data_IF_749041933954
#
_entry.id   IF_749041933954
#
_cell.length_a   1.000
_cell.length_b   1.000
_cell.length_c   1.000
_cell.angle_alpha   90.00
_cell.angle_beta   90.00
_cell.angle_gamma   90.00
#
_symmetry.space_group_name_H-M   'P 1'
#
loop_
_entity.id
_entity.type
_entity.pdbx_description
1 polymer ?
#
# COMPACT_ATOMS: atom_id res chain seq x y z
N UNK A 1 -11.14 19.46 7.48
CA UNK A 1 -11.19 18.75 6.83
C UNK A 1 -11.20 17.33 7.26
N UNK A 2 -12.49 17.06 7.24
CA UNK A 2 -13.00 15.65 7.79
C UNK A 2 -11.93 14.28 7.01
N UNK A 3 -10.73 14.09 7.80
CA UNK A 3 -10.07 12.71 6.76
C UNK A 3 -10.04 11.52 7.35
N UNK A 4 -11.34 11.28 7.82
CA UNK A 4 -11.79 9.82 7.88
C UNK A 4 -12.66 10.10 5.63
N UNK A 5 -12.64 11.38 5.34
CA UNK A 5 -13.28 11.36 3.85
C UNK A 5 -12.35 9.71 3.06
N UNK A 6 -11.29 10.56 3.50
CA UNK A 6 -10.02 9.55 2.41
C UNK A 6 -10.08 7.92 3.00
N UNK A 7 -10.30 7.50 3.48
CA UNK A 7 -10.71 6.07 3.92
C UNK A 7 -12.34 5.93 3.62
N UNK A 8 -13.12 6.44 3.87
CA UNK A 8 -14.21 6.17 3.38
C UNK A 8 -14.20 5.89 1.92
N UNK A 9 -13.87 7.14 0.93
CA UNK A 9 -14.04 7.15 -0.56
C UNK A 9 -13.25 5.96 -1.12
N UNK A 10 -12.03 6.26 -0.50
CA UNK A 10 -10.71 5.09 -1.41
C UNK A 10 -10.35 3.84 -0.71
N UNK A 11 -10.85 3.50 0.52
CA UNK A 11 -10.52 2.06 1.46
C UNK A 11 -12.30 1.97 1.87
N UNK A 12 -13.07 1.73 1.30
CA UNK A 12 -14.31 0.88 1.61
C UNK A 12 -13.79 -0.28 2.38
N UNK A 13 -13.58 -0.84 2.33
CA UNK A 13 -13.48 -2.71 3.11
C UNK A 13 -12.46 -1.96 4.20
N UNK A 14 -11.86 -1.26 4.09
CA UNK A 14 -11.04 -0.50 5.41
C UNK A 14 -11.91 0.67 6.80
N UNK A 15 -12.95 1.13 5.74
CA UNK A 15 -14.18 1.83 6.51
C UNK A 15 -14.96 1.19 7.28
N UNK A 16 -15.54 0.51 6.75
CA UNK A 16 -16.47 -0.93 7.40
C UNK A 16 -15.78 -1.19 8.14
N UNK A 17 -14.45 -2.21 8.51
CA UNK A 17 -13.66 -2.37 9.09
C UNK A 17 -13.73 -2.09 10.46
N UNK A 18 -13.06 -0.69 10.01
CA UNK A 18 -12.96 0.06 11.10
C UNK A 18 -14.16 0.64 11.91
N UNK A 19 -15.64 0.25 11.56
CA UNK A 19 -16.36 1.21 12.20
C UNK A 19 -16.29 -0.19 13.59
N UNK A 20 -15.86 -1.23 13.53
CA UNK A 20 -15.74 -1.65 14.78
C UNK A 20 -14.46 -2.17 15.53
N UNK A 21 -13.41 -0.46 15.15
CA UNK A 21 -12.80 -0.31 16.38
C UNK A 21 -12.76 0.95 17.10
N UNK A 22 -12.36 0.66 18.16
CA UNK A 22 -12.47 2.18 18.77
C UNK A 22 -12.36 3.18 18.07
N UNK A 23 -13.31 4.10 18.52
CA UNK A 23 -13.67 6.08 17.69
C UNK A 23 -11.59 6.50 17.58
N UNK A 24 -10.94 6.35 18.64
CA UNK A 24 -9.44 7.23 18.86
C UNK A 24 -8.73 6.26 17.80
N UNK A 25 -8.83 4.88 18.11
CA UNK A 25 -7.86 3.98 17.09
C UNK A 25 -8.38 3.99 15.58
N UNK A 26 -9.96 4.24 14.88
CA UNK A 26 -10.34 4.52 14.16
C UNK A 26 -9.55 5.83 13.56
N UNK A 27 -9.78 7.03 14.31
CA UNK A 27 -9.05 7.81 13.27
C UNK A 27 -7.65 8.28 13.29
N UNK A 28 -6.83 7.28 14.46
CA UNK A 28 -5.28 7.37 14.13
C UNK A 28 -5.46 6.16 12.90
N UNK A 29 -6.00 5.40 12.91
CA UNK A 29 -5.81 4.83 11.07
C UNK A 29 -6.31 5.23 9.87
N UNK A 30 -7.59 6.33 10.39
CA UNK A 30 -7.73 7.04 8.87
C UNK A 30 -6.80 8.04 8.75
N UNK A 31 -6.13 8.70 9.60
CA UNK A 31 -5.55 9.71 9.64
C UNK A 31 -3.65 8.93 9.03
N UNK A 32 -3.62 7.79 9.26
CA UNK A 32 -2.27 7.12 8.37
C UNK A 32 -3.05 6.79 7.37
N UNK A 33 -3.98 6.31 6.53
CA UNK A 33 -4.95 5.99 5.34
C UNK A 33 -4.39 7.53 4.53
N UNK A 34 -4.75 8.47 5.09
CA UNK A 34 -4.67 9.50 4.70
C UNK A 34 -3.90 10.54 4.43
N UNK A 35 -2.56 10.07 5.14
CA UNK A 35 -1.36 10.41 4.48
C UNK A 35 -0.54 9.82 3.83
N UNK A 36 -0.92 8.17 3.92
CA UNK A 36 -0.23 7.59 2.75
C UNK A 36 -0.95 7.71 1.20
N UNK A 37 -2.35 8.28 1.30
CA UNK A 37 -2.98 8.66 0.10
C UNK A 37 -2.76 9.40 -0.63
N UNK A 38 -2.57 10.26 0.38
CA UNK A 38 -2.01 11.94 -0.13
C UNK A 38 -0.99 12.05 -1.18
N UNK A 39 0.05 11.01 -0.05
CA UNK A 39 1.59 11.00 -0.72
C UNK A 39 1.56 10.32 -2.14
N UNK A 40 0.39 9.11 -1.85
CA UNK A 40 0.45 8.39 -3.19
C UNK A 40 -0.23 9.12 -4.47
N UNK A 41 -1.20 10.14 -4.34
CA UNK A 41 -2.39 10.90 -5.30
C UNK A 41 -1.14 12.39 -5.87
N UNK A 42 0.14 11.78 -5.39
CA UNK A 42 1.02 13.11 -5.93
C UNK A 42 1.87 12.76 -6.94
N UNK A 43 1.64 11.32 -7.28
CA UNK A 43 2.30 10.41 -8.25
C UNK A 43 1.87 10.03 -9.49
N UNK A 44 0.83 9.85 -9.14
CA UNK A 44 -0.71 8.97 -9.96
C UNK A 44 -0.97 9.88 -11.22
N UNK A 45 -1.12 11.74 -11.29
CA UNK A 45 -1.95 11.96 -12.13
C UNK A 45 -1.07 13.52 -12.40
N UNK A 46 0.27 13.71 -12.22
CA UNK A 46 1.18 14.75 -12.31
C UNK A 46 2.02 15.05 -13.05
N UNK A 47 2.19 15.88 -14.17
CA UNK A 47 3.46 16.19 -14.71
C UNK A 47 5.12 16.37 -14.35
N UNK A 48 4.44 16.86 -12.73
CA UNK A 48 5.54 16.88 -11.95
C UNK A 48 5.72 15.90 -10.55
N UNK A 49 5.32 15.57 -10.86
CA UNK A 49 5.22 14.02 -9.96
C UNK A 49 6.27 14.17 -8.77
N UNK A 50 7.87 13.98 -9.39
CA UNK A 50 9.16 14.08 -8.99
C UNK A 50 8.77 14.86 -8.05
N UNK A 51 8.82 16.16 -8.54
CA UNK A 51 8.87 17.74 -7.26
C UNK A 51 8.31 17.51 -6.66
N UNK A 52 6.77 17.66 -6.83
CA UNK A 52 5.69 17.07 -5.63
C UNK A 52 6.29 16.57 -4.44
N UNK A 53 6.14 14.95 -5.10
CA UNK A 53 6.82 13.95 -3.97
C UNK A 53 8.28 13.98 -2.76
N UNK A 54 9.01 15.00 -3.84
CA UNK A 54 10.36 15.54 -3.17
C UNK A 54 9.83 16.86 -1.63
N UNK A 55 9.19 17.68 -2.23
CA UNK A 55 8.63 18.86 -1.91
C UNK A 55 7.72 18.16 -0.70
N UNK A 56 6.83 17.07 -0.66
CA UNK A 56 6.11 16.83 0.62
C UNK A 56 6.91 15.92 1.36
N UNK A 57 8.51 15.38 1.02
CA UNK A 57 9.06 14.18 1.97
C UNK A 57 10.08 15.25 2.79
N UNK A 58 10.19 16.78 1.89
CA UNK A 58 10.94 17.91 2.96
C UNK A 58 10.14 18.42 4.02
N UNK A 59 9.03 18.58 3.28
CA UNK A 59 7.88 18.99 4.12
C UNK A 59 7.90 18.11 5.66
N UNK A 60 7.81 16.80 5.44
CA UNK A 60 7.67 15.95 6.28
C UNK A 60 9.29 16.01 7.54
N UNK A 61 10.35 16.09 6.58
CA UNK A 61 11.67 16.06 7.58
C UNK A 61 11.14 18.01 8.15
N UNK A 62 10.64 18.75 7.99
CA UNK A 62 10.68 19.80 8.82
C UNK A 62 9.71 19.42 10.53
N UNK A 63 10.47 20.36 11.22
CA UNK A 63 9.81 19.98 12.53
C UNK A 63 8.71 20.73 12.92
N UNK A 64 8.27 21.69 11.71
CA UNK A 64 6.68 21.85 11.23
C UNK A 64 6.62 21.61 10.32
N UNK A 65 5.28 21.33 9.84
CA UNK A 65 4.48 21.51 8.47
C UNK A 65 3.63 22.72 8.14
N UNK A 66 3.95 23.18 7.00
CA UNK A 66 2.22 24.11 6.98
C UNK A 66 1.03 22.77 6.51
N UNK A 67 1.51 21.30 6.02
CA UNK A 67 0.52 20.35 6.17
C UNK A 67 -0.06 19.89 6.96
N UNK A 68 -1.41 20.23 7.39
CA UNK A 68 -1.98 19.39 8.48
C UNK A 68 -1.90 17.98 8.40
N UNK A 69 -1.95 17.20 7.78
CA UNK A 69 -1.91 15.51 7.61
C UNK A 69 -0.39 15.18 7.92
N UNK A 70 0.32 16.01 7.73
CA UNK A 70 1.92 15.65 7.78
C UNK A 70 2.18 15.55 9.25
N UNK A 71 1.57 17.05 9.83
CA UNK A 71 1.73 17.43 11.40
C UNK A 71 0.47 16.03 11.78
N UNK A 72 -0.44 15.77 11.70
CA UNK A 72 -1.00 14.79 12.32
C UNK A 72 -0.48 13.38 12.52
N UNK A 73 0.08 13.11 10.84
CA UNK A 73 0.59 11.78 11.15
C UNK A 73 2.09 11.94 12.38
N UNK A 74 3.08 12.59 12.19
CA UNK A 74 3.91 13.21 13.01
C UNK A 74 3.58 12.67 14.51
N UNK A 75 2.37 13.03 15.00
CA UNK A 75 1.80 13.34 16.02
C UNK A 75 1.21 11.75 16.22
N UNK A 76 0.98 10.88 15.97
CA UNK A 76 0.73 9.57 15.62
C UNK A 76 1.99 8.63 15.62
N UNK A 77 2.44 8.81 14.67
CA UNK A 77 4.16 8.61 14.83
C UNK A 77 4.67 8.68 16.31
N UNK A 78 4.94 9.33 17.09
CA UNK A 78 5.50 9.49 18.39
C UNK A 78 4.29 8.84 19.39
N UNK A 79 3.17 9.23 19.25
CA UNK A 79 2.14 7.88 20.11
C UNK A 79 2.33 6.92 20.42
N UNK A 80 2.71 6.36 18.78
CA UNK A 80 2.80 4.76 18.62
C UNK A 80 4.03 4.64 18.32
N UNK A 81 5.19 5.04 18.67
CA UNK A 81 6.82 4.77 18.19
C UNK A 81 6.79 4.01 17.16
N UNK A 82 6.29 4.98 15.37
CA UNK A 82 6.36 4.26 14.23
C UNK A 82 7.46 4.41 14.23
N UNK A 83 8.44 3.49 13.96
CA UNK A 83 10.48 3.64 13.12
C UNK A 83 10.11 4.36 12.07
N UNK A 84 10.53 5.92 11.99
CA UNK A 84 11.20 6.31 10.33
C UNK A 84 11.66 5.24 9.55
N UNK A 85 11.89 3.99 9.43
CA UNK A 85 12.38 2.97 8.24
C UNK A 85 11.35 2.73 7.63
N UNK A 86 9.96 2.62 8.21
CA UNK A 86 8.59 1.95 7.57
C UNK A 86 8.38 3.36 6.30
N UNK A 87 8.50 4.93 7.30
CA UNK A 87 8.12 5.78 6.42
C UNK A 87 9.44 5.88 5.21
N UNK A 88 10.13 6.25 5.91
CA UNK A 88 11.50 5.97 4.82
C UNK A 88 11.47 5.24 3.20
N UNK A 89 10.94 3.93 4.06
CA UNK A 89 10.70 2.66 3.17
C UNK A 89 9.53 2.97 2.09
N UNK A 90 8.37 3.46 2.76
CA UNK A 90 6.91 4.19 1.61
C UNK A 90 7.29 5.22 0.88
N UNK A 91 7.97 5.85 1.59
CA UNK A 91 8.53 7.29 0.60
C UNK A 91 9.29 6.91 -0.64
N UNK A 92 10.59 5.65 -0.24
CA UNK A 92 11.32 5.34 -1.39
C UNK A 92 10.49 4.61 -2.92
N UNK A 93 9.37 3.92 -2.17
CA UNK A 93 8.74 3.00 -3.17
C UNK A 93 7.56 3.98 -3.95
N UNK A 94 6.94 5.06 -2.90
CA UNK A 94 5.98 6.23 -3.96
C UNK A 94 7.44 6.96 -5.20
N UNK A 95 8.51 6.84 -4.65
CA UNK A 95 9.50 7.80 -5.73
C UNK A 95 9.70 6.62 -6.80
N UNK A 96 9.47 5.15 -6.80
CA UNK A 96 9.78 4.84 -8.12
C UNK A 96 8.34 5.25 -9.06
N UNK A 97 6.91 5.40 -8.18
CA UNK A 97 6.50 5.58 -9.23
C UNK A 97 6.31 6.95 -9.80
N UNK A 98 6.80 7.67 -9.93
CA UNK A 98 7.82 9.26 -10.63
C UNK A 98 8.03 9.01 -12.21
N UNK A 99 8.57 7.43 -12.54
CA UNK A 99 9.19 6.81 -13.50
C UNK A 99 8.29 6.05 -14.32
N UNK A 100 8.54 5.48 -15.48
CA UNK A 100 7.62 4.59 -16.04
C UNK A 100 8.04 3.26 -15.30
N UNK A 101 6.91 2.49 -15.01
CA UNK A 101 7.42 1.49 -13.79
C UNK A 101 7.34 0.19 -14.87
N UNK A 102 8.70 -0.74 -14.65
CA UNK A 102 8.49 -1.91 -15.34
C UNK A 102 9.15 -3.36 -14.48
N UNK A 103 8.63 -3.76 -13.82
CA UNK A 103 8.75 -5.11 -12.89
C UNK A 103 9.44 -6.40 -13.80
N UNK A 104 10.69 -6.72 -13.17
CA UNK A 104 11.40 -7.51 -13.97
C UNK A 104 11.06 -9.15 -13.50
N UNK A 105 10.83 -9.12 -12.52
CA UNK A 105 10.67 -10.69 -11.45
C UNK A 105 10.10 -10.76 -10.38
N UNK A 106 9.39 -11.46 -9.82
CA UNK A 106 8.64 -11.73 -8.85
C UNK A 106 9.36 -11.10 -7.63
N UNK A 107 10.76 -10.87 -7.57
CA UNK A 107 11.40 -10.59 -6.38
C UNK A 107 11.42 -9.03 -6.48
N UNK A 108 11.18 -8.60 -7.34
CA UNK A 108 11.27 -6.88 -7.60
C UNK A 108 9.91 -6.48 -7.34
N UNK A 109 8.28 -7.77 -7.24
CA UNK A 109 7.22 -7.24 -7.14
C UNK A 109 6.56 -7.04 -6.05
N UNK A 110 7.46 -8.09 -4.97
CA UNK A 110 7.16 -8.61 -3.83
C UNK A 110 7.63 -7.51 -2.97
N UNK A 111 9.20 -6.92 -3.50
CA UNK A 111 9.92 -6.06 -2.50
C UNK A 111 9.12 -4.31 -2.75
N UNK A 112 8.70 -4.26 -3.91
CA UNK A 112 7.40 -2.97 -4.32
C UNK A 112 6.58 -2.99 -3.45
N UNK A 113 5.82 -3.92 -3.21
CA UNK A 113 4.55 -4.20 -2.65
C UNK A 113 4.89 -4.20 -1.21
N UNK A 114 6.48 -4.76 -1.03
CA UNK A 114 6.71 -4.34 0.62
C UNK A 114 6.45 -2.89 0.80
N UNK A 115 7.38 -2.24 -0.08
CA UNK A 115 7.28 -0.43 0.26
C UNK A 115 6.11 0.25 0.06
N UNK A 116 5.03 0.08 -0.92
CA UNK A 116 4.18 0.58 -0.93
C UNK A 116 3.00 0.35 -0.12
N UNK A 117 2.73 -1.11 0.54
CA UNK A 117 2.00 -1.28 1.19
C UNK A 117 2.23 -2.32 2.29
N UNK A 118 3.20 -2.89 2.17
CA UNK A 118 3.94 -3.63 3.58
C UNK A 118 4.26 -2.80 4.81
N UNK A 119 4.69 -1.74 4.48
CA UNK A 119 4.99 -1.03 5.28
C UNK A 119 4.17 -0.02 5.87
N UNK A 120 3.14 0.19 5.32
CA UNK A 120 1.32 0.65 5.82
C UNK A 120 0.84 -0.33 6.76
N UNK A 121 0.89 -1.72 6.36
CA UNK A 121 0.87 -2.68 7.24
C UNK A 121 1.28 -2.83 8.65
N UNK A 122 2.84 -2.62 8.48
CA UNK A 122 3.81 -2.14 9.66
C UNK A 122 3.89 -1.13 10.55
N UNK A 123 2.65 0.19 10.12
CA UNK A 123 2.68 1.58 10.37
C UNK A 123 1.34 0.78 11.54
N UNK A 124 0.13 -0.11 10.79
CA UNK A 124 -1.01 -0.09 11.45
C UNK A 124 -0.46 -1.31 12.42
N UNK A 125 0.23 -1.86 12.54
CA UNK A 125 0.58 -2.84 13.93
C UNK A 125 0.57 -2.19 14.37
N UNK A 126 1.57 -0.84 14.50
CA UNK A 126 2.11 -0.22 15.84
C UNK A 126 0.98 0.54 16.29
N UNK A 127 -0.30 1.11 15.84
CA UNK A 127 -1.22 2.06 15.87
C UNK A 127 -1.93 0.73 16.51
N UNK A 128 -2.11 -0.38 16.26
CA UNK A 128 -2.85 -1.41 17.39
C UNK A 128 -2.06 -2.21 18.22
N UNK A 129 -1.08 -1.00 18.84
CA UNK A 129 -0.13 -1.20 20.32
C UNK A 129 0.18 -3.19 20.47
N UNK A 130 0.41 -3.24 19.09
CA UNK A 130 1.53 -4.31 19.14
C UNK A 130 2.55 -4.54 18.75
N UNK A 131 3.65 -4.38 19.65
CA UNK A 131 5.64 -4.86 19.48
C UNK A 131 5.67 -6.04 19.17
N UNK A 132 4.70 -6.99 19.11
CA UNK A 132 5.46 -8.58 18.86
C UNK A 132 5.89 -8.30 17.54
N UNK A 133 7.10 -8.98 17.14
CA UNK A 133 8.04 -9.24 15.95
C UNK A 133 7.16 -9.60 15.10
N UNK A 134 6.62 -11.13 15.47
CA UNK A 134 5.56 -11.82 14.37
C UNK A 134 4.45 -11.35 13.60
N UNK A 135 3.78 -10.04 14.69
CA UNK A 135 2.60 -9.36 14.87
C UNK A 135 3.46 -8.62 13.43
N UNK A 136 4.08 -7.67 13.44
CA UNK A 136 4.78 -6.83 12.60
C UNK A 136 4.94 -7.24 10.97
N UNK A 137 5.44 -8.77 11.09
CA UNK A 137 5.78 -9.23 10.43
C UNK A 137 4.68 -9.69 9.04
N UNK A 138 4.02 -10.44 9.98
CA UNK A 138 2.42 -10.58 9.31
C UNK A 138 2.03 -9.34 8.93
N UNK A 139 1.41 -8.64 9.25
CA UNK A 139 0.82 -7.56 8.93
C UNK A 139 1.92 -6.54 7.65
N UNK A 140 3.29 -6.98 7.53
CA UNK A 140 3.60 -6.83 6.12
C UNK A 140 3.49 -7.31 5.43
N UNK A 141 2.98 -8.76 5.03
CA UNK A 141 3.00 -9.88 4.59
C UNK A 141 1.28 -9.38 4.22
N UNK A 142 0.48 -9.52 5.13
CA UNK A 142 -0.94 -8.60 4.84
C UNK A 142 -0.60 -7.39 3.57
N UNK A 143 -0.14 -6.83 4.03
CA UNK A 143 0.19 -5.09 3.01
C UNK A 143 0.78 -5.85 1.79
N UNK A 144 1.31 -6.71 1.78
CA UNK A 144 1.99 -7.39 0.29
C UNK A 144 1.16 -8.15 -0.13
N UNK A 145 -0.01 -8.96 0.29
CA UNK A 145 -0.69 -9.33 0.01
C UNK A 145 -2.44 -8.55 -0.67
N UNK A 146 -2.50 -7.56 -0.19
CA UNK A 146 -3.75 -6.52 -0.87
C UNK A 146 -2.75 -5.75 -2.04
N UNK A 147 -1.33 -5.37 -2.02
CA UNK A 147 -1.17 -4.74 -2.75
C UNK A 147 -0.82 -6.24 -4.11
N UNK A 148 -0.49 -6.79 -4.41
CA UNK A 148 -0.88 -7.80 -5.30
C UNK A 148 -2.11 -7.87 -5.78
N UNK A 149 -2.68 -7.83 -4.76
CA UNK A 149 -4.31 -8.16 -5.28
C UNK A 149 -5.00 -6.85 -6.08
N UNK A 150 -4.32 -5.84 -5.31
CA UNK A 150 -4.15 -4.14 -6.43
C UNK A 150 -3.61 -4.46 -7.59
N UNK A 151 -2.84 -4.86 -7.74
CA UNK A 151 -2.09 -5.03 -9.30
C UNK A 151 -2.15 -6.28 -9.78
N UNK A 152 -3.34 -7.32 -9.40
CA UNK A 152 -4.07 -8.03 -10.47
C UNK A 152 -5.31 -7.52 -10.95
N UNK A 153 -5.83 -6.66 -10.15
CA UNK A 153 -7.28 -6.36 -10.27
C UNK A 153 -7.15 -4.78 -11.57
N UNK A 154 -6.02 -4.30 -11.34
CA UNK A 154 -5.62 -2.79 -12.22
C UNK A 154 -4.93 -2.95 -13.15
N UNK A 155 -4.59 -3.53 -13.74
CA UNK A 155 -3.84 -3.98 -14.84
C UNK A 155 -3.64 -2.86 -15.79
N UNK A 156 -5.17 -2.67 -16.60
CA UNK A 156 -5.63 -1.73 -17.64
C UNK A 156 -5.07 -0.60 -17.15
N UNK A 157 -5.65 -0.26 -16.12
CA UNK A 157 -5.65 1.14 -15.04
C UNK A 157 -4.62 1.83 -14.91
N UNK A 158 -3.30 0.77 -14.69
CA UNK A 158 -1.86 0.90 -14.19
C UNK A 158 -0.85 1.53 -15.48
N UNK A 159 -1.17 0.40 -17.17
CA UNK A 159 -1.07 0.69 -18.18
C UNK A 159 -1.07 2.00 -19.04
N UNK A 160 -2.54 2.32 -18.51
CA UNK A 160 -2.55 3.64 -19.18
C UNK A 160 -2.17 4.84 -18.50
N UNK A 161 -1.55 4.89 -16.93
CA UNK A 161 -0.92 5.43 -16.44
C UNK A 161 0.73 5.11 -16.95
N UNK A 162 1.18 4.53 -17.81
CA UNK A 162 2.65 4.02 -18.30
C UNK A 162 3.34 3.21 -17.25
N UNK A 163 2.72 2.42 -16.48
CA UNK A 163 3.02 1.22 -15.25
C UNK A 163 2.55 0.14 -15.99
N UNK A 164 3.97 -1.05 -15.58
CA UNK A 164 3.65 -2.57 -16.14
C UNK A 164 4.20 -2.82 -14.13
N UNK A 165 3.25 -3.24 -13.89
CA UNK A 165 3.53 -4.44 -12.39
C UNK A 165 3.62 -5.53 -12.48
N UNK A 166 2.81 -6.38 -13.91
CA UNK A 166 3.14 -7.91 -14.06
C UNK A 166 4.68 -7.91 -14.72
N UNK A 167 5.04 -8.98 -13.83
CA UNK A 167 6.71 -9.31 -13.74
C UNK A 167 7.02 -9.70 -15.16
N UNK A 168 8.07 -8.83 -15.96
CA UNK A 168 8.47 -9.40 -17.25
C UNK A 168 8.88 -11.04 -17.42
N UNK A 169 8.86 -11.33 -16.53
CA UNK A 169 9.47 -12.84 -16.50
C UNK A 169 8.30 -13.67 -16.73
N UNK A 170 7.16 -13.48 -16.12
CA UNK A 170 5.84 -14.53 -16.75
C UNK A 170 5.76 -14.35 -18.02
N UNK A 171 6.10 -13.62 -19.10
CA UNK A 171 5.92 -13.67 -20.00
C UNK A 171 6.89 -14.29 -20.81
N UNK A 172 6.89 -14.67 -22.13
CA UNK A 172 7.96 -15.34 -23.17
C UNK A 172 8.60 -14.29 -23.82
N UNK A 173 7.89 -13.06 -23.94
CA UNK A 173 8.40 -11.80 -24.96
C UNK A 173 7.88 -10.68 -23.87
N UNK A 174 8.78 -9.37 -24.07
CA UNK A 174 8.95 -7.76 -23.31
C UNK A 174 7.20 -7.74 -23.74
N UNK A 175 6.56 -7.06 -22.61
CA UNK A 175 5.07 -6.70 -22.68
C UNK A 175 5.33 -5.15 -22.91
N UNK A 176 4.96 -4.30 -23.44
CA UNK A 176 5.20 -2.87 -23.61
C UNK A 176 3.56 -2.49 -23.24
N UNK A 177 3.18 -1.05 -23.05
CA UNK A 177 2.13 -0.58 -22.58
C UNK A 177 1.31 -0.73 -23.14
N UNK A 178 1.33 0.23 -24.38
CA UNK A 178 0.68 0.00 -25.88
C UNK A 178 0.00 -1.53 -25.82
N UNK A 179 0.66 -2.18 -25.59
CA UNK A 179 0.02 -3.81 -25.96
C UNK A 179 -1.23 -3.88 -24.98
N UNK A 180 -0.87 -3.49 -23.83
CA UNK A 180 -2.27 -3.92 -22.74
C UNK A 180 -3.42 -2.89 -23.51
N UNK A 181 -2.78 -1.46 -23.36
CA UNK A 181 -3.81 -0.51 -23.44
C UNK A 181 -4.80 -0.41 -25.14
N UNK A 182 -4.09 -0.86 -25.84
CA UNK A 182 -4.62 -1.12 -26.73
C UNK A 182 -5.36 -3.00 -27.43
N UNK A 183 -5.74 -3.10 -26.21
CA UNK A 183 -5.95 -5.30 -26.39
C UNK A 183 -5.09 -5.99 -27.33
N UNK A 184 -3.73 -5.50 -27.95
CA UNK A 184 -3.29 -6.02 -28.56
C UNK A 184 -2.26 -7.09 -28.01
N UNK A 185 -2.56 -7.63 -26.75
CA UNK A 185 -1.82 -8.68 -26.28
C UNK A 185 -2.87 -9.98 -26.36
N UNK A 186 -2.16 -11.21 -26.03
CA UNK A 186 -2.59 -12.67 -25.87
C UNK A 186 -3.71 -12.25 -24.76
N UNK A 187 -4.86 -12.36 -24.48
CA UNK A 187 -5.83 -12.55 -23.48
C UNK A 187 -5.01 -13.61 -22.17
N UNK A 188 -4.85 -14.71 -22.90
CA UNK A 188 -4.58 -15.83 -22.24
C UNK A 188 -3.17 -15.84 -21.35
N UNK A 189 -2.37 -15.66 -21.90
CA UNK A 189 -1.05 -15.17 -21.79
C UNK A 189 -1.12 -14.05 -20.39
N UNK A 190 -1.97 -13.10 -20.65
CA UNK A 190 -1.99 -12.00 -19.57
C UNK A 190 -3.09 -12.22 -18.05
N UNK A 191 -3.85 -13.11 -18.90
CA UNK A 191 -4.81 -14.15 -17.45
C UNK A 191 -3.44 -15.13 -16.35
N UNK A 192 -3.10 -15.81 -17.52
CA UNK A 192 -2.03 -16.70 -16.95
C UNK A 192 -1.52 -15.82 -16.16
N UNK A 193 -0.44 -14.77 -16.72
CA UNK A 193 0.33 -13.75 -15.61
C UNK A 193 -0.34 -13.45 -14.24
N UNK A 194 -1.96 -12.73 -14.43
CA UNK A 194 -2.59 -12.09 -13.58
C UNK A 194 -2.88 -13.50 -12.39
N UNK A 195 -2.97 -14.69 -13.06
CA UNK A 195 -3.45 -16.05 -12.22
C UNK A 195 -2.04 -15.85 -11.43
N UNK A 196 -0.93 -16.03 -11.89
CA UNK A 196 0.49 -16.41 -11.10
C UNK A 196 0.81 -14.77 -9.58
N UNK A 197 0.08 -13.80 -10.02
CA UNK A 197 -0.05 -12.84 -8.94
C UNK A 197 -0.91 -13.00 -7.63
N UNK A 198 -2.25 -13.69 -8.15
CA UNK A 198 -3.14 -14.11 -7.35
C UNK A 198 -2.49 -15.15 -6.53
N UNK A 199 -2.32 -16.28 -6.91
CA UNK A 199 -1.56 -17.32 -6.46
C UNK A 199 -0.46 -17.06 -4.97
N UNK A 200 0.17 -15.93 -5.53
CA UNK A 200 1.18 -14.98 -4.88
C UNK A 200 0.57 -14.35 -3.66
N UNK A 201 -0.18 -13.89 -3.72
CA UNK A 201 -1.29 -12.92 -2.70
C UNK A 201 -1.83 -14.17 -2.13
N UNK A 202 -2.10 -14.96 -2.19
CA UNK A 202 -3.18 -16.09 -1.48
C UNK A 202 -1.97 -16.67 -0.39
N UNK A 203 -0.99 -16.87 -0.71
CA UNK A 203 0.42 -17.18 0.36
C UNK A 203 0.95 -16.35 1.11
N UNK A 204 0.91 -14.84 0.82
CA UNK A 204 0.90 -13.64 2.33
C UNK A 204 -0.67 -13.15 2.43
N UNK A 205 -1.56 -13.68 2.50
CA UNK A 205 -3.40 -13.67 2.78
C UNK A 205 -2.96 -14.79 4.03
N UNK A 206 -2.85 -16.06 3.94
CA UNK A 206 -2.14 -17.64 4.16
C UNK A 206 -1.17 -16.88 5.88
N UNK A 207 -0.50 -15.88 5.40
CA UNK A 207 0.79 -15.71 6.45
C UNK A 207 -0.11 -14.40 7.36
N UNK A 208 -0.47 -13.61 6.70
CA UNK A 208 -1.28 -12.14 7.44
C UNK A 208 -2.19 -12.99 8.30
N UNK A 209 -3.28 -13.67 7.57
CA UNK A 209 -4.22 -14.48 8.65
C UNK A 209 -3.73 -14.99 10.02
N UNK A 210 -2.50 -15.58 9.87
CA UNK A 210 -1.79 -16.33 10.98
C UNK A 210 -1.33 -15.53 12.37
N UNK A 211 -1.41 -13.95 11.21
CA UNK A 211 -1.05 -13.09 12.15
C UNK A 211 -1.88 -12.41 13.41
N UNK A 212 -3.49 -12.62 12.68
CA UNK A 212 -4.52 -12.16 13.61
C UNK A 212 -4.18 -12.48 14.86
N UNK A 213 -3.63 -14.17 15.61
CA UNK A 213 -3.66 -14.29 16.74
C UNK A 213 -2.59 -12.97 17.70
N UNK A 214 -1.73 -12.56 17.41
CA UNK A 214 -0.84 -12.20 18.06
C UNK A 214 -1.30 -10.55 18.23
N UNK A 215 -2.60 -9.86 17.49
CA UNK A 215 -3.30 -8.84 17.64
C UNK A 215 -4.08 -8.60 19.36
N UNK A 216 -4.49 -7.94 19.74
CA UNK A 216 -5.53 -7.63 20.62
C UNK A 216 -6.61 -7.85 20.40
N UNK A 217 -7.39 -8.82 21.37
CA UNK A 217 -8.83 -9.37 21.00
C UNK A 217 -9.97 -8.56 20.32
N UNK A 218 -9.82 -6.84 20.79
CA UNK A 218 -10.48 -6.27 19.85
C UNK A 218 -10.19 -5.86 18.72
N UNK A 219 -9.16 -6.18 17.81
CA UNK A 219 -8.97 -5.71 17.08
C UNK A 219 -9.11 -7.05 15.96
N UNK A 220 -8.96 -7.91 16.40
CA UNK A 220 -8.76 -9.09 15.67
C UNK A 220 -10.19 -9.16 14.31
N UNK A 221 -11.22 -9.20 14.74
CA UNK A 221 -12.10 -9.06 13.70
C UNK A 221 -12.14 -7.74 13.07
N UNK A 222 -12.03 -6.99 12.98
CA UNK A 222 -11.80 -5.34 12.34
C UNK A 222 -11.04 -5.82 11.35
N UNK A 223 -10.05 -6.45 11.11
CA UNK A 223 -8.54 -6.86 10.46
C UNK A 223 -9.20 -8.18 9.78
N UNK A 224 -9.33 -9.01 9.89
CA UNK A 224 -10.11 -10.51 9.43
C UNK A 224 -10.99 -9.94 8.11
N UNK A 225 -11.96 -9.00 8.92
CA UNK A 225 -12.76 -8.24 8.04
C UNK A 225 -12.37 -7.40 7.12
N UNK A 226 -11.39 -6.99 7.21
CA UNK A 226 -10.64 -5.60 6.02
C UNK A 226 -9.88 -6.92 5.29
N UNK A 227 -9.75 -8.04 5.63
CA UNK A 227 -8.60 -8.64 4.45
C UNK A 227 -9.46 -9.81 4.05
N UNK A 228 -10.64 -9.87 3.90
CA UNK A 228 -11.81 -10.71 3.34
C UNK A 228 -11.98 -9.83 2.24
#
# INVERSE_FOLDING_TARGET
MKLEFYIKHYGKSFYWAGKFLKKDIFADCSILYAFCRIADDLVDNNKNSKSKINKFIKEYSNVKSKNIIINQFKKIQIKYNIPNKFINDLFYGIKLDTKPVKIKSKEEIIKYSYYVAGTVGAMMAHIFSTNHPKAIKHAIDLGIAMQLTNIARDVVTDAKLGRIYLPQNFFRQNIKVKDIVNENFDRNKLFAAITKIIIMSEKFYKSGNNGIKYLPRAIRFPIFLASS
#
